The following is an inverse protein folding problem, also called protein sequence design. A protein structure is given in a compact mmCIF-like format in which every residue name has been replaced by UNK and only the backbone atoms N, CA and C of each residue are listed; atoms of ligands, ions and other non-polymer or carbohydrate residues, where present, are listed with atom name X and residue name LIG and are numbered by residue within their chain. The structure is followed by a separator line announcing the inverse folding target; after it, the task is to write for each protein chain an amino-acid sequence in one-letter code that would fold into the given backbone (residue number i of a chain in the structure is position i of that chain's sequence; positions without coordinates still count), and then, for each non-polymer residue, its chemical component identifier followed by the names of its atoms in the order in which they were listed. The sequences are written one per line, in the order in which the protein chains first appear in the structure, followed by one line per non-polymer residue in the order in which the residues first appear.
data_IF_365426504935
#
_entry.id   IF_365426504935
#
_cell.length_a   1.000
_cell.length_b   1.000
_cell.length_c   1.000
_cell.angle_alpha   90.00
_cell.angle_beta   90.00
_cell.angle_gamma   90.00
#
_symmetry.space_group_name_H-M   'P 1'
#
loop_
_entity.id
_entity.type
_entity.pdbx_description
1 polymer ?
#
# COMPACT_ATOMS: atom_id res chain seq x y z
N UNK A 1 -19.50 18.74 0.78
CA UNK A 1 -18.29 17.87 -0.01
C UNK A 1 -19.08 16.70 0.39
N UNK A 2 -19.02 16.46 1.42
CA UNK A 2 -19.88 14.56 1.98
C UNK A 2 -20.43 14.14 0.26
N UNK A 3 -21.40 14.37 -0.13
CA UNK A 3 -22.48 14.56 -1.65
C UNK A 3 -21.58 14.12 -2.36
N UNK A 4 -20.32 15.02 -2.71
CA UNK A 4 -19.64 14.76 -3.68
C UNK A 4 -18.74 13.07 -3.84
N UNK A 5 -18.75 12.32 -2.28
CA UNK A 5 -18.13 11.56 -1.90
C UNK A 5 -19.04 10.14 -2.18
N UNK A 6 -20.44 10.46 -1.68
CA UNK A 6 -21.61 9.64 -2.17
C UNK A 6 -21.67 9.39 -3.04
N UNK A 7 -21.83 10.40 -4.13
CA UNK A 7 -22.12 10.01 -5.57
C UNK A 7 -21.32 9.15 -6.10
N UNK A 8 -19.91 8.96 -5.56
CA UNK A 8 -19.00 7.95 -6.06
C UNK A 8 -19.67 6.34 -5.49
N UNK A 9 -20.09 5.90 -4.79
CA UNK A 9 -21.00 4.93 -4.35
C UNK A 9 -20.84 4.50 -5.30
N UNK A 10 -21.99 4.84 -6.25
CA UNK A 10 -22.75 4.00 -7.43
C UNK A 10 -21.59 3.41 -8.28
N UNK A 11 -20.36 4.24 -8.60
CA UNK A 11 -19.46 3.89 -9.59
C UNK A 11 -18.47 2.46 -8.83
N UNK A 12 -18.29 2.77 -7.66
CA UNK A 12 -17.64 1.82 -6.59
C UNK A 12 -17.91 0.53 -6.42
N UNK A 13 -19.37 0.47 -6.24
CA UNK A 13 -20.47 -0.49 -6.39
C UNK A 13 -20.40 -1.21 -7.60
N UNK A 14 -20.36 -0.62 -8.72
CA UNK A 14 -20.66 -1.54 -10.13
C UNK A 14 -19.39 -2.01 -10.31
N UNK A 15 -17.97 -1.12 -10.13
CA UNK A 15 -16.41 -1.92 -10.05
C UNK A 15 -16.28 -2.97 -9.20
N UNK A 16 -17.00 -3.35 -7.84
CA UNK A 16 -16.73 -4.06 -7.05
C UNK A 16 -17.67 -5.43 -7.17
N UNK A 17 -18.69 -5.61 -8.02
CA UNK A 17 -19.91 -6.48 -8.42
C UNK A 17 -19.06 -7.89 -8.42
N UNK A 18 -17.91 -7.90 -8.84
CA UNK A 18 -17.26 -9.16 -9.09
C UNK A 18 -17.22 -9.25 -7.45
N UNK A 19 -16.45 -9.31 -6.98
CA UNK A 19 -15.73 -8.86 -5.63
C UNK A 19 -16.96 -9.31 -4.59
N UNK A 20 -18.29 -9.12 -4.93
CA UNK A 20 -19.99 -9.48 -3.66
C UNK A 20 -19.73 -8.76 -2.58
N UNK A 21 -18.86 -7.44 -2.96
CA UNK A 21 -19.10 -6.64 -1.94
C UNK A 21 -19.63 -5.20 -1.93
N UNK A 22 -20.88 -4.38 -1.39
CA UNK A 22 -21.56 -3.47 -1.63
C UNK A 22 -20.69 -2.50 -0.60
N UNK A 23 -20.33 -1.14 -1.13
CA UNK A 23 -20.01 0.08 -0.23
C UNK A 23 -21.29 1.34 0.07
N UNK A 24 -21.03 1.37 1.07
CA UNK A 24 -22.25 2.60 1.66
C UNK A 24 -21.23 3.52 2.15
N UNK A 25 -21.41 4.93 1.54
CA UNK A 25 -21.03 6.03 2.18
C UNK A 25 -22.22 7.10 2.55
N UNK A 26 -21.35 7.32 4.27
CA UNK A 26 -22.67 7.65 4.89
C UNK A 26 -21.92 9.12 5.78
N UNK A 27 -22.79 10.54 5.26
CA UNK A 27 -21.93 11.51 5.81
C UNK A 27 -22.87 11.67 7.41
N UNK A 28 -21.80 12.35 8.24
CA UNK A 28 -22.38 12.54 9.27
C UNK A 28 -22.45 13.71 9.77
N UNK A 29 -23.35 13.89 10.93
CA UNK A 29 -23.85 15.37 11.63
C UNK A 29 -23.05 16.53 11.17
N UNK A 30 -21.41 16.18 11.64
CA UNK A 30 -20.38 16.95 11.05
C UNK A 30 -20.56 16.79 9.62
N UNK A 31 -20.16 18.25 8.91
CA UNK A 31 -20.13 18.05 7.47
C UNK A 31 -18.82 17.90 6.98
N UNK A 32 -18.07 17.41 7.84
CA UNK A 32 -16.43 17.41 7.51
C UNK A 32 -16.09 16.01 7.67
N UNK A 33 -17.04 15.10 8.21
CA UNK A 33 -16.89 13.42 8.57
C UNK A 33 -17.93 12.65 8.16
N UNK A 34 -17.74 11.63 7.50
CA UNK A 34 -18.23 10.42 7.00
C UNK A 34 -18.03 9.39 7.28
N UNK A 35 -18.51 8.24 6.88
CA UNK A 35 -18.15 6.59 6.89
C UNK A 35 -18.22 6.03 5.65
N UNK A 36 -17.46 4.89 5.36
CA UNK A 36 -17.68 4.24 4.13
C UNK A 36 -17.36 2.58 5.13
N UNK A 37 -18.92 1.97 4.67
CA UNK A 37 -19.09 0.93 5.35
C UNK A 37 -19.67 -0.25 3.97
N UNK A 38 -18.49 -1.16 4.05
CA UNK A 38 -18.05 -2.46 3.08
C UNK A 38 -18.92 -3.56 3.74
N UNK A 39 -20.04 -4.05 3.22
CA UNK A 39 -20.98 -5.36 3.34
C UNK A 39 -20.40 -6.74 2.55
N UNK A 40 -20.21 -7.41 3.01
CA UNK A 40 -19.87 -8.54 2.20
C UNK A 40 -20.40 -9.97 2.90
N UNK A 41 -21.53 -10.41 1.84
CA UNK A 41 -22.57 -11.21 2.13
C UNK A 41 -24.00 -10.48 2.93
N UNK A 42 -23.92 -9.29 2.92
CA UNK A 42 -25.16 -8.64 4.14
C UNK A 42 -24.60 -8.55 5.36
N UNK A 43 -23.84 -8.23 5.64
CA UNK A 43 -22.76 -8.19 6.75
C UNK A 43 -21.70 -7.16 6.26
N UNK A 44 -20.86 -6.18 7.52
CA UNK A 44 -20.37 -5.13 7.99
C UNK A 44 -19.17 -6.13 7.66
N UNK A 45 -18.27 -5.80 6.62
CA UNK A 45 -16.91 -6.80 6.72
C UNK A 45 -15.37 -5.62 7.37
N UNK A 46 -15.85 -4.60 6.92
CA UNK A 46 -14.81 -3.30 7.24
C UNK A 46 -16.22 -2.00 7.27
N UNK A 47 -15.31 -1.53 8.14
CA UNK A 47 -15.72 0.49 8.28
C UNK A 47 -14.50 1.16 8.68
N UNK A 48 -14.65 2.17 7.85
CA UNK A 48 -13.80 3.50 7.49
C UNK A 48 -14.19 4.68 8.20
N UNK A 49 -13.60 5.64 9.06
CA UNK A 49 -14.08 6.85 8.82
C UNK A 49 -13.38 7.19 8.38
N UNK A 50 -14.44 8.93 7.19
CA UNK A 50 -13.68 9.64 6.56
C UNK A 50 -13.94 11.15 7.42
N UNK A 51 -12.38 11.80 7.27
CA UNK A 51 -11.95 13.17 7.86
C UNK A 51 -11.88 13.85 6.65
N UNK A 52 -12.52 14.91 6.12
CA UNK A 52 -12.91 15.96 4.96
C UNK A 52 -11.33 17.07 5.25
N UNK A 53 -10.01 16.98 5.11
CA UNK A 53 -8.90 17.81 5.69
C UNK A 53 -9.24 19.13 4.68
N UNK A 54 -9.03 18.98 2.92
CA UNK A 54 -9.86 19.96 2.38
C UNK A 54 -10.68 19.86 1.29
N UNK A 55 -10.67 20.77 0.18
CA UNK A 55 -11.84 20.50 -0.92
C UNK A 55 -11.47 19.62 -1.96
N UNK A 56 -10.88 18.57 -1.74
CA UNK A 56 -10.57 17.73 -2.46
C UNK A 56 -9.78 16.03 -2.07
N UNK A 57 -9.26 16.21 -0.60
CA UNK A 57 -8.44 15.19 -0.05
C UNK A 57 -9.06 15.35 1.08
N UNK A 58 -8.72 13.89 1.56
CA UNK A 58 -9.67 13.15 2.65
C UNK A 58 -8.75 12.49 3.46
N UNK A 59 -8.36 12.39 4.71
CA UNK A 59 -8.19 10.95 5.91
C UNK A 59 -8.95 9.64 5.76
N UNK A 60 -8.51 8.70 6.07
CA UNK A 60 -9.31 7.65 5.82
C UNK A 60 -8.87 6.74 7.38
N UNK A 61 -9.84 6.62 7.85
CA UNK A 61 -9.17 6.26 9.66
C UNK A 61 -10.08 4.80 9.66
N UNK A 62 -9.35 3.61 10.83
CA UNK A 62 -9.66 2.15 10.99
C UNK A 62 -9.48 2.36 11.99
N UNK A 63 -10.72 1.73 12.89
CA UNK A 63 -10.21 1.91 14.47
C UNK A 63 -8.98 2.73 15.17
N UNK A 64 -9.70 3.90 14.99
CA UNK A 64 -8.77 5.06 15.53
C UNK A 64 -7.11 5.35 15.13
N UNK A 65 -7.27 4.54 14.07
CA UNK A 65 -5.71 4.55 12.87
C UNK A 65 -5.92 5.27 11.77
N UNK A 66 -5.28 6.28 11.35
CA UNK A 66 -5.30 6.88 10.06
C UNK A 66 -4.62 5.89 9.55
N UNK A 67 -5.01 5.32 8.38
CA UNK A 67 -4.57 4.40 7.57
C UNK A 67 -4.26 4.47 6.44
N UNK A 68 -5.20 5.76 5.58
CA UNK A 68 -4.29 6.20 4.52
C UNK A 68 -4.91 8.11 5.16
N UNK A 69 -3.37 9.26 4.48
CA UNK A 69 -3.58 10.83 4.48
C UNK A 69 -3.52 11.42 3.48
N UNK A 70 -4.11 12.20 3.12
CA UNK A 70 -4.43 12.96 2.14
C UNK A 70 -4.47 12.53 0.73
N UNK A 71 -5.13 11.19 0.76
CA UNK A 71 -6.03 10.83 -0.26
C UNK A 71 -6.76 11.80 -1.27
N UNK A 72 -6.80 11.75 -2.17
CA UNK A 72 -7.48 12.51 -3.63
C UNK A 72 -8.44 11.53 -3.60
N UNK A 73 -10.30 12.78 -3.08
CA UNK A 73 -11.57 12.26 -3.26
C UNK A 73 -11.43 11.59 -5.04
N UNK A 74 -10.67 12.27 -5.72
CA UNK A 74 -11.01 11.06 -7.37
C UNK A 74 -10.28 9.67 -6.96
N UNK A 75 -9.19 9.43 -6.51
CA UNK A 75 -8.97 8.47 -6.20
C UNK A 75 -8.94 7.44 -5.38
N UNK A 76 -10.34 7.89 -4.36
CA UNK A 76 -11.04 6.67 -3.48
C UNK A 76 -11.12 5.79 -4.09
N UNK A 77 -12.23 5.79 -5.43
CA UNK A 77 -12.71 4.73 -5.73
C UNK A 77 -11.56 3.79 -6.12
N UNK A 78 -10.40 3.70 -6.63
CA UNK A 78 -8.93 3.07 -7.30
C UNK A 78 -8.92 2.65 -5.42
N UNK A 79 -8.74 3.58 -4.51
CA UNK A 79 -8.43 3.08 -3.23
C UNK A 79 -9.31 1.87 -2.41
N UNK A 80 -10.66 2.22 -2.86
CA UNK A 80 -11.38 0.49 -2.36
C UNK A 80 -11.10 -0.45 -3.26
N UNK A 81 -11.33 0.08 -4.57
CA UNK A 81 -11.19 -1.17 -5.37
C UNK A 81 -10.10 -2.04 -4.93
N UNK A 82 -8.79 -1.51 -4.69
CA UNK A 82 -7.57 -2.49 -4.49
C UNK A 82 -7.43 -3.21 -2.90
N UNK A 83 -8.56 -2.62 -2.01
CA UNK A 83 -8.45 -3.39 -0.75
C UNK A 83 -8.70 -4.73 -0.97
N UNK A 84 -9.43 -4.97 -2.22
CA UNK A 84 -10.04 -6.57 -2.63
C UNK A 84 -9.51 -7.05 -4.11
N UNK A 85 -8.63 -6.31 -5.01
CA UNK A 85 -7.95 -6.51 -5.80
C UNK A 85 -6.42 -5.96 -5.76
N UNK A 86 -5.92 -6.57 -4.74
CA UNK A 86 -4.52 -6.06 -4.88
C UNK A 86 -3.71 -6.32 -5.81
N UNK A 87 -2.93 -5.35 -6.22
CA UNK A 87 -2.00 -5.41 -7.56
C UNK A 87 -1.21 -5.70 -6.97
N UNK A 88 -0.83 -7.66 -7.49
CA UNK A 88 0.25 -8.03 -7.74
C UNK A 88 1.69 -7.25 -8.28
N UNK A 89 2.56 -6.72 -8.00
CA UNK A 89 3.50 -6.27 -9.02
C UNK A 89 4.73 -7.59 -8.67
N UNK A 90 5.01 -7.80 -10.01
CA UNK A 90 6.34 -8.58 -10.38
C UNK A 90 7.33 -8.29 -10.41
N UNK A 91 8.59 -8.69 -9.47
CA UNK A 91 10.48 -7.42 -9.85
C UNK A 91 11.01 -8.55 -10.48
N UNK A 92 11.07 -8.23 -11.82
CA UNK A 92 12.73 -8.64 -11.75
C UNK A 92 13.68 -8.37 -12.26
N UNK A 93 14.56 -8.64 -12.00
CA UNK A 93 15.79 -8.38 -11.13
C UNK A 93 17.17 -8.78 -12.62
N UNK A 94 18.25 -8.15 -12.10
CA UNK A 94 18.91 -8.05 -13.45
C UNK A 94 20.16 -7.77 -13.27
N UNK A 95 21.40 -8.89 -13.25
CA UNK A 95 22.90 -8.71 -12.29
C UNK A 95 22.69 -9.47 -11.30
N UNK A 96 23.86 -9.70 -10.68
CA UNK A 96 23.91 -10.07 -9.32
C UNK A 96 23.41 -11.47 -9.25
N UNK A 97 22.87 -11.58 -7.68
CA UNK A 97 22.96 -13.30 -7.54
C UNK A 97 21.40 -12.90 -7.43
N UNK A 98 20.77 -12.32 -7.86
CA UNK A 98 19.19 -12.51 -8.36
C UNK A 98 18.86 -12.58 -9.22
N UNK A 99 19.87 -12.62 -10.25
CA UNK A 99 20.12 -12.00 -12.12
C UNK A 99 18.91 -13.13 -12.35
N UNK A 100 17.72 -12.26 -13.73
CA UNK A 100 16.99 -13.12 -13.95
C UNK A 100 15.95 -14.16 -12.83
N UNK A 101 15.78 -13.49 -11.69
CA UNK A 101 14.48 -13.80 -10.96
C UNK A 101 13.87 -12.75 -10.67
N UNK A 102 12.56 -13.31 -10.90
CA UNK A 102 11.09 -12.28 -10.79
C UNK A 102 10.30 -13.10 -9.54
N UNK A 103 10.33 -11.91 -8.88
CA UNK A 103 9.98 -12.10 -7.19
C UNK A 103 8.87 -11.12 -7.10
N UNK A 104 8.14 -11.42 -6.19
CA UNK A 104 6.78 -10.33 -5.40
C UNK A 104 7.72 -9.82 -4.18
N UNK A 105 6.67 -8.68 -4.09
CA UNK A 105 7.14 -7.57 -3.14
C UNK A 105 7.57 -8.82 -1.51
N UNK A 106 6.75 -9.56 -1.66
CA UNK A 106 6.97 -10.42 0.16
C UNK A 106 7.87 -11.13 0.09
N UNK A 107 8.61 -11.79 -0.95
CA UNK A 107 9.73 -12.31 -0.96
C UNK A 107 10.79 -11.44 -1.29
N UNK A 108 10.69 -9.66 -1.54
CA UNK A 108 11.62 -9.14 -1.92
C UNK A 108 12.00 -8.68 -0.15
N UNK A 109 10.84 -8.71 0.75
CA UNK A 109 10.89 -8.12 2.19
C UNK A 109 11.37 -9.22 2.69
N UNK A 110 11.29 -10.35 2.53
CA UNK A 110 12.12 -11.92 3.38
C UNK A 110 13.47 -11.47 2.73
N UNK A 111 13.89 -11.44 1.62
CA UNK A 111 15.33 -11.19 1.83
C UNK A 111 15.67 -9.86 2.51
N UNK A 112 15.20 -8.80 2.44
CA UNK A 112 15.81 -7.82 3.05
C UNK A 112 15.54 -7.53 4.84
N UNK A 113 14.57 -8.88 5.14
CA UNK A 113 14.26 -8.93 6.20
C UNK A 113 16.13 -10.02 6.56
N UNK A 114 16.05 -10.85 6.02
CA UNK A 114 17.27 -11.80 6.51
C UNK A 114 18.47 -10.78 6.05
N UNK A 115 18.93 -10.04 5.43
CA UNK A 115 20.17 -8.87 5.27
C UNK A 115 19.74 -7.94 6.55
N UNK A 116 18.77 -7.70 6.71
CA UNK A 116 18.75 -7.12 8.51
C UNK A 116 19.21 -7.51 9.42
N UNK A 117 18.54 -8.78 9.76
CA UNK A 117 19.42 -9.88 10.73
C UNK A 117 21.03 -9.58 10.50
N UNK A 118 21.38 -10.19 8.92
CA UNK A 118 22.57 -10.50 9.18
C UNK A 118 23.52 -8.66 9.56
N UNK A 119 22.51 -7.42 9.44
CA UNK A 119 23.22 -6.21 9.34
C UNK A 119 23.26 -5.87 11.29
N UNK A 120 22.28 -6.44 11.73
CA UNK A 120 22.00 -6.56 13.18
C UNK A 120 23.30 -6.93 13.98
N UNK A 121 23.75 -8.26 13.57
CA UNK A 121 24.78 -9.04 13.90
C UNK A 121 25.93 -8.25 14.04
N UNK A 122 26.38 -7.66 12.32
CA UNK A 122 27.75 -7.12 12.37
C UNK A 122 27.89 -5.75 12.93
N UNK A 123 26.55 -5.45 13.55
CA UNK A 123 26.14 -3.95 14.31
C UNK A 123 26.61 -4.44 15.93
N UNK A 124 26.18 -5.49 15.90
CA UNK A 124 26.31 -6.16 17.18
C UNK A 124 28.27 -5.91 17.44
N UNK A 125 28.59 -6.43 16.59
CA UNK A 125 30.21 -6.75 16.50
C UNK A 125 31.24 -5.38 16.21
N UNK A 126 30.37 -4.16 16.16
CA UNK A 126 30.49 -2.76 15.74
C UNK A 126 31.16 -2.68 14.39
N UNK A 127 30.48 -3.18 14.02
CA UNK A 127 31.29 -2.95 12.15
C UNK A 127 29.81 -2.08 11.69
N UNK A 128 30.65 -0.96 11.02
CA UNK A 128 29.43 -0.15 10.16
C UNK A 128 29.29 -0.19 9.10
N UNK A 129 28.14 -0.67 8.91
CA UNK A 129 27.78 -0.96 7.51
C UNK A 129 26.52 0.00 7.26
N UNK A 130 26.60 0.09 6.36
CA UNK A 130 25.91 1.86 5.83
C UNK A 130 24.71 0.81 4.44
N UNK A 131 23.65 0.29 5.36
CA UNK A 131 22.65 -0.62 4.45
C UNK A 131 21.59 1.07 3.78
N UNK A 132 21.83 0.79 2.01
CA UNK A 132 20.69 1.59 1.13
C UNK A 132 19.58 0.83 1.64
N UNK A 133 18.54 1.89 1.81
CA UNK A 133 17.09 1.43 2.10
C UNK A 133 16.89 1.06 0.59
N UNK A 134 15.78 -0.05 0.45
CA UNK A 134 15.24 0.17 -1.03
C UNK A 134 14.63 1.33 -1.27
N UNK A 135 15.42 2.23 -2.06
CA UNK A 135 13.70 3.11 -2.37
C UNK A 135 12.49 2.77 -2.88
N UNK A 136 11.43 2.92 -2.31
CA UNK A 136 10.21 2.75 -1.78
C UNK A 136 9.42 3.09 -2.93
N UNK A 137 9.99 4.12 -3.90
CA UNK A 137 9.41 5.48 -4.97
C UNK A 137 9.69 3.92 -6.34
N UNK A 138 8.65 3.64 -6.83
CA UNK A 138 8.66 2.86 -7.88
C UNK A 138 9.42 3.81 -8.95
N UNK A 139 10.66 3.04 -9.03
CA UNK A 139 11.66 4.00 -10.15
C UNK A 139 11.79 2.96 -11.11
N UNK A 140 11.99 2.85 -12.61
CA UNK A 140 12.36 1.83 -13.31
C UNK A 140 13.29 1.21 -13.28
N UNK A 141 14.49 1.45 -12.50
CA UNK A 141 15.23 0.82 -11.75
C UNK A 141 15.44 1.04 -10.01
N UNK A 142 14.72 -0.40 -9.68
CA UNK A 142 15.40 -0.17 -7.84
C UNK A 142 16.82 -1.12 -8.04
N UNK A 143 17.47 -0.89 -6.65
CA UNK A 143 18.31 -1.60 -6.22
C UNK A 143 18.26 -2.19 -4.76
N UNK A 144 18.57 -3.56 -4.70
CA UNK A 144 18.43 -4.11 -3.36
C UNK A 144 19.66 -3.58 -2.86
N UNK A 145 20.31 -2.96 -2.19
CA UNK A 145 21.35 -2.55 -1.74
C UNK A 145 22.71 -2.63 -2.32
N UNK A 146 23.92 -1.55 -2.82
CA UNK A 146 25.21 -2.13 -3.40
C UNK A 146 25.97 -3.30 -3.27
N UNK A 147 25.75 -3.43 -2.10
CA UNK A 147 26.74 -4.85 -1.57
C UNK A 147 26.33 -4.73 -0.39
N UNK A 148 26.36 -5.89 0.23
CA UNK A 148 25.89 -6.62 1.53
C UNK A 148 26.41 -7.73 1.79
N UNK A 149 27.55 -7.51 2.59
CA UNK A 149 28.89 -8.14 2.89
C UNK A 149 29.18 -8.73 1.63
N UNK A 150 29.50 -7.79 0.33
CA UNK A 150 30.30 -7.77 -0.34
C UNK A 150 29.58 -8.93 -1.83
N UNK A 151 28.15 -8.68 -1.48
CA UNK A 151 27.28 -9.58 -2.07
C UNK A 151 26.38 -8.59 -2.77
N UNK A 152 26.35 -8.30 -4.56
CA UNK A 152 25.82 -8.04 -5.44
C UNK A 152 24.49 -8.89 -5.47
N UNK A 153 23.07 -7.90 -5.40
CA UNK A 153 21.95 -8.94 -5.81
C UNK A 153 21.14 -8.49 -6.82
N UNK A 154 21.85 -7.82 -7.32
CA UNK A 154 21.32 -7.06 -8.81
C UNK A 154 20.27 -5.90 -8.70
N UNK A 155 19.90 -5.35 -9.86
CA UNK A 155 18.58 -4.38 -10.25
C UNK A 155 17.65 -5.14 -10.27
N UNK A 156 16.50 -4.21 -9.49
CA UNK A 156 15.53 -4.20 -9.93
C UNK A 156 14.81 -3.31 -11.27
N UNK A 157 13.94 -4.35 -11.88
CA UNK A 157 13.05 -3.48 -13.53
C UNK A 157 11.80 -3.81 -13.62
N UNK A 158 11.45 -2.62 -13.69
CA UNK A 158 9.54 -2.90 -13.27
C UNK A 158 9.25 -2.65 -14.70
#
# INVERSE_FOLDING_TARGET
MIEKIQELESEINEKLKSNNVVVRILGNEDKNKGSIIILKDKKINRCFEIEIISCCQINIIENSKKIETGLFIEDLENWIYNLYNPIEYLYEFVGGKLNNRILTREEINEISNELTKDYSEERKKGIAVHRKELDDQPTVEGYLGPMYNGIDYGKIIL
#
